data_IF_562084232138
#
_entry.id   IF_562084232138
#
_cell.length_a   1.000
_cell.length_b   1.000
_cell.length_c   1.000
_cell.angle_alpha   90.00
_cell.angle_beta   90.00
_cell.angle_gamma   90.00
#
_symmetry.space_group_name_H-M   'P 1'
#
loop_
_entity.id
_entity.type
_entity.pdbx_description
1 polymer ?
#
# COMPACT_ATOMS: atom_id res chain seq x y z
N UNK A 1 -21.35 26.46 21.92
CA UNK A 1 -20.25 26.52 20.15
C UNK A 1 -19.20 25.56 20.37
N UNK A 2 -19.37 24.89 19.52
CA UNK A 2 -18.58 23.63 19.51
C UNK A 2 -17.24 24.53 19.10
N UNK A 3 -16.03 23.53 20.09
CA UNK A 3 -14.45 23.73 19.49
C UNK A 3 -14.26 23.11 19.17
N UNK A 4 -14.77 23.19 17.58
CA UNK A 4 -13.75 22.55 16.26
C UNK A 4 -12.56 22.98 16.14
N UNK A 5 -11.57 22.10 16.65
CA UNK A 5 -9.75 22.19 16.59
C UNK A 5 -10.42 22.27 14.71
N UNK A 6 -9.73 22.86 14.07
CA UNK A 6 -9.75 22.45 12.30
C UNK A 6 -9.27 21.12 12.13
N UNK A 7 -9.64 19.74 12.11
CA UNK A 7 -8.85 18.86 11.74
C UNK A 7 -7.19 18.63 11.03
N UNK A 8 -6.32 18.46 11.89
CA UNK A 8 -4.65 18.52 10.97
C UNK A 8 -4.88 17.76 10.14
N UNK A 9 -3.77 17.86 9.18
CA UNK A 9 -3.65 17.24 8.14
C UNK A 9 -3.13 15.26 8.49
N UNK A 10 -2.76 15.70 9.95
CA UNK A 10 -2.51 14.31 10.51
C UNK A 10 -3.39 13.64 10.76
N UNK A 11 -4.78 14.06 11.22
CA UNK A 11 -5.79 13.79 11.36
C UNK A 11 -6.46 13.07 10.02
N UNK A 12 -6.56 13.74 9.27
CA UNK A 12 -7.53 13.90 7.89
C UNK A 12 -6.84 12.17 7.02
N UNK A 13 -4.88 12.67 7.00
CA UNK A 13 -4.48 11.08 6.83
C UNK A 13 -4.86 9.49 7.55
N UNK A 14 -4.85 9.99 8.62
CA UNK A 14 -5.38 8.91 9.20
C UNK A 14 -6.80 8.24 8.95
N UNK A 15 -7.76 9.43 8.73
CA UNK A 15 -8.76 8.61 9.19
C UNK A 15 -9.24 8.32 7.46
N UNK A 16 -8.51 8.99 6.70
CA UNK A 16 -8.47 8.74 5.54
C UNK A 16 -8.04 6.93 4.95
N UNK A 17 -6.78 6.70 5.98
CA UNK A 17 -6.37 5.45 5.70
C UNK A 17 -7.26 4.12 6.60
N UNK A 18 -7.83 4.68 7.37
CA UNK A 18 -8.06 4.04 8.40
C UNK A 18 -10.14 3.22 7.66
N UNK A 19 -10.38 4.34 6.64
CA UNK A 19 -11.46 4.34 6.10
C UNK A 19 -11.29 3.00 4.69
N UNK A 20 -10.21 3.52 3.92
CA UNK A 20 -9.80 2.71 3.23
C UNK A 20 -9.56 1.28 3.35
N UNK A 21 -9.50 0.82 4.55
CA UNK A 21 -9.22 -0.28 5.37
C UNK A 21 -10.91 -1.11 4.95
N UNK A 22 -11.51 -0.22 5.63
CA UNK A 22 -12.85 -0.69 5.86
C UNK A 22 -13.84 -1.05 4.77
N UNK A 23 -13.42 -0.16 3.38
CA UNK A 23 -13.99 -0.86 2.22
C UNK A 23 -12.81 -1.77 1.48
N UNK A 24 -11.73 -1.95 1.58
CA UNK A 24 -11.00 -3.14 0.82
C UNK A 24 -11.42 -4.62 1.85
N UNK A 25 -11.85 -4.81 2.75
CA UNK A 25 -12.64 -5.43 3.90
C UNK A 25 -14.05 -5.82 3.32
N UNK A 26 -14.76 -4.86 2.49
CA UNK A 26 -15.79 -5.47 1.83
C UNK A 26 -15.68 -6.27 0.35
N UNK A 27 -16.23 -7.50 0.55
CA UNK A 27 -16.39 -8.51 -0.61
C UNK A 27 -17.20 -8.31 -1.41
N UNK A 28 -18.06 -7.38 -0.95
CA UNK A 28 -19.39 -6.52 -1.67
C UNK A 28 -19.38 -5.67 -1.99
N UNK A 29 -18.34 -5.22 -2.45
CA UNK A 29 -17.95 -3.24 -2.71
C UNK A 29 -19.11 -3.34 -4.27
N UNK A 30 -19.66 -1.82 -4.36
CA UNK A 30 -20.42 -1.58 -5.17
C UNK A 30 -19.20 -0.56 -6.35
N UNK A 31 -19.83 -0.19 -7.39
CA UNK A 31 -18.70 0.31 -7.84
C UNK A 31 -18.25 1.95 -7.45
N UNK A 32 -19.24 2.27 -6.96
CA UNK A 32 -19.50 3.91 -6.11
C UNK A 32 -18.17 3.23 -5.06
N UNK A 33 -18.10 2.43 -4.10
CA UNK A 33 -17.30 2.40 -2.74
C UNK A 33 -15.43 1.99 -3.52
N UNK A 34 -15.86 1.25 -4.74
CA UNK A 34 -15.00 1.30 -4.97
C UNK A 34 -14.07 2.97 -6.02
N UNK A 35 -14.67 3.43 -6.25
CA UNK A 35 -14.08 4.71 -6.86
C UNK A 35 -13.87 5.92 -5.30
N UNK A 36 -14.55 5.83 -4.47
CA UNK A 36 -14.67 6.46 -3.34
C UNK A 36 -13.26 5.86 -2.53
N UNK A 37 -12.93 4.84 -2.28
CA UNK A 37 -11.84 4.06 -1.96
C UNK A 37 -10.45 4.55 -2.65
N UNK A 38 -10.15 4.60 -3.78
CA UNK A 38 -9.66 5.39 -4.71
C UNK A 38 -9.37 6.74 -4.32
N UNK A 39 -10.65 7.59 -4.12
CA UNK A 39 -10.35 9.08 -3.63
C UNK A 39 -9.59 8.71 -2.43
N UNK A 40 -10.47 8.32 -1.56
CA UNK A 40 -9.83 8.66 0.05
C UNK A 40 -8.36 8.15 0.14
N UNK A 41 -7.87 7.23 -0.94
CA UNK A 41 -6.72 6.40 -0.29
C UNK A 41 -5.87 7.81 -1.14
N UNK A 42 -6.00 8.38 -1.87
CA UNK A 42 -5.44 9.96 -2.35
C UNK A 42 -5.30 10.58 -1.53
N UNK A 43 -6.39 11.47 -0.78
CA UNK A 43 -6.49 12.10 -0.10
C UNK A 43 -5.83 11.10 0.79
N UNK A 44 -5.82 10.63 1.71
CA UNK A 44 -4.97 9.99 2.87
C UNK A 44 -3.04 10.16 2.50
N UNK A 45 -2.73 9.71 1.38
CA UNK A 45 -1.07 10.13 0.69
C UNK A 45 -1.17 11.61 0.54
N UNK A 46 -2.31 12.30 0.24
CA UNK A 46 -1.77 14.08 -0.09
C UNK A 46 -1.88 14.34 0.93
N UNK A 47 -2.80 14.16 2.44
CA UNK A 47 -2.44 14.56 3.37
C UNK A 47 -1.75 14.09 4.43
N UNK A 48 -0.66 13.06 4.10
CA UNK A 48 0.71 12.58 4.82
C UNK A 48 1.94 13.45 4.49
N UNK A 49 1.66 13.59 2.82
CA UNK A 49 2.60 14.86 2.16
C UNK A 49 2.62 15.83 2.73
N UNK A 50 1.90 16.56 3.61
CA UNK A 50 1.01 17.72 4.11
C UNK A 50 1.49 17.71 5.75
N UNK A 51 2.19 16.82 6.47
CA UNK A 51 2.55 16.80 7.61
C UNK A 51 3.86 16.61 8.07
N UNK A 52 4.12 17.66 8.87
CA UNK A 52 5.57 18.51 8.71
C UNK A 52 6.78 17.54 8.43
N UNK A 53 6.23 16.58 10.04
CA UNK A 53 7.40 15.57 10.18
C UNK A 53 6.89 14.20 9.86
N UNK A 54 6.53 14.19 8.29
CA UNK A 54 6.27 13.11 7.10
C UNK A 54 7.90 11.85 7.02
N UNK A 55 7.91 11.22 7.18
CA UNK A 55 9.33 9.85 6.90
C UNK A 55 8.64 9.23 5.76
N UNK A 56 9.74 8.87 5.08
CA UNK A 56 9.82 8.09 3.52
C UNK A 56 9.03 6.75 3.98
N UNK A 57 8.89 6.40 5.39
CA UNK A 57 8.21 5.41 5.89
C UNK A 57 6.68 5.49 5.36
N UNK A 58 6.26 6.66 6.28
CA UNK A 58 4.94 7.01 5.73
C UNK A 58 4.47 7.01 3.81
N UNK A 59 5.40 7.65 2.81
CA UNK A 59 5.36 7.58 1.83
C UNK A 59 5.41 5.83 1.48
N UNK A 60 5.90 5.29 1.44
CA UNK A 60 5.88 3.69 1.35
C UNK A 60 4.72 3.52 1.41
N UNK A 61 4.62 3.46 2.89
CA UNK A 61 2.87 2.71 3.55
C UNK A 61 1.97 3.64 2.18
N UNK A 62 2.08 4.92 2.06
CA UNK A 62 0.80 5.30 1.19
C UNK A 62 0.82 4.86 -0.26
N UNK A 63 2.23 4.79 -0.83
CA UNK A 63 2.36 4.01 -1.99
C UNK A 63 2.16 3.05 -2.12
N UNK A 64 2.01 1.87 -1.12
CA UNK A 64 1.73 0.36 -1.15
C UNK A 64 0.46 0.20 -0.87
N UNK A 65 -0.31 1.20 -0.41
CA UNK A 65 -2.22 1.39 -0.42
C UNK A 65 -2.42 2.23 -1.57
N UNK A 66 -2.18 2.58 -2.48
CA UNK A 66 -2.09 2.87 -3.22
C UNK A 66 -2.97 2.06 -4.31
N UNK A 67 -0.92 0.95 -4.54
CA UNK A 67 -1.18 -0.16 -5.61
C UNK A 67 -1.96 -1.27 -5.26
N UNK A 68 -2.11 -1.25 -4.02
CA UNK A 68 -3.18 -2.05 -3.36
C UNK A 68 -4.90 -1.89 -3.99
N UNK A 69 -5.27 -0.61 -3.59
CA UNK A 69 -6.33 0.28 -4.07
C UNK A 69 -6.79 0.05 -5.75
N UNK A 70 -5.69 0.20 -6.21
CA UNK A 70 -5.70 -0.03 -7.82
C UNK A 70 -5.24 -1.63 -8.31
N UNK A 71 -4.83 -2.68 -7.90
CA UNK A 71 -4.73 -3.61 -8.09
C UNK A 71 -6.52 -4.34 -7.43
N UNK A 72 -7.00 -4.03 -6.90
CA UNK A 72 -8.34 -4.23 -6.23
C UNK A 72 -9.42 -4.17 -6.97
N UNK A 73 -9.36 -2.97 -7.50
CA UNK A 73 -10.42 -2.55 -8.95
C UNK A 73 -9.85 -2.69 -10.67
N UNK A 74 -8.90 -3.75 -10.52
CA UNK A 74 -9.17 -4.38 -11.48
C UNK A 74 -7.49 -3.36 -12.85
N UNK A 75 -7.03 -2.35 -12.16
CA UNK A 75 -6.60 -1.49 -12.54
C UNK A 75 -4.87 -1.73 -12.74
N UNK A 76 -4.36 -2.56 -13.29
CA UNK A 76 -2.70 -2.91 -13.16
C UNK A 76 -1.72 -2.41 -13.26
N UNK A 77 -2.20 -1.05 -14.67
CA UNK A 77 -1.05 -0.19 -14.77
C UNK A 77 -0.70 0.84 -13.75
N UNK A 78 -1.95 1.12 -12.86
CA UNK A 78 -2.15 2.21 -11.96
C UNK A 78 -1.32 1.38 -10.45
N UNK A 79 -2.07 0.28 -10.09
CA UNK A 79 -0.95 -0.06 -9.27
C UNK A 79 0.16 -0.63 -9.40
N UNK A 80 0.94 -0.89 -10.70
CA UNK A 80 2.10 -1.24 -11.08
C UNK A 80 2.74 -0.05 -10.60
N UNK A 81 2.66 1.12 -11.47
CA UNK A 81 3.08 2.89 -11.08
C UNK A 81 3.40 2.80 -9.61
N UNK A 82 1.80 2.79 -8.80
CA UNK A 82 2.67 2.76 -7.27
C UNK A 82 3.33 2.08 -6.53
N UNK A 83 3.25 1.05 -6.96
CA UNK A 83 4.33 -0.63 -6.60
C UNK A 83 5.88 0.02 -6.91
N UNK A 84 6.04 0.38 -8.26
CA UNK A 84 7.19 0.66 -8.25
C UNK A 84 7.33 2.24 -7.64
N UNK A 85 6.97 2.89 -7.15
CA UNK A 85 7.14 4.19 -6.38
C UNK A 85 7.72 3.78 -4.86
N UNK A 86 6.69 2.86 -4.30
CA UNK A 86 7.00 2.14 -3.51
C UNK A 86 8.46 1.96 -2.90
N UNK A 87 8.89 0.55 -4.07
CA UNK A 87 10.27 -0.22 -4.22
C UNK A 87 11.70 0.72 -4.02
N UNK A 88 10.63 2.12 -4.58
CA UNK A 88 11.94 3.18 -5.16
C UNK A 88 12.33 3.78 -3.77
N UNK A 89 11.01 4.45 -2.77
CA UNK A 89 11.55 4.91 -1.54
C UNK A 89 11.90 4.18 -0.48
N UNK A 90 11.31 3.14 -0.67
CA UNK A 90 12.12 2.10 -0.11
C UNK A 90 13.31 2.31 0.16
N UNK A 91 13.70 1.77 -1.05
CA UNK A 91 15.06 1.29 -1.16
C UNK A 91 16.12 2.58 -1.45
N UNK A 92 15.82 3.88 -1.63
CA UNK A 92 16.49 4.57 -1.30
C UNK A 92 16.49 5.70 -0.35
N UNK A 93 15.31 5.17 0.43
CA UNK A 93 15.33 5.90 2.11
C UNK A 93 16.31 4.33 3.12
N UNK A 94 16.58 3.82 2.43
CA UNK A 94 17.19 2.37 3.48
C UNK A 94 16.37 2.17 3.99
N UNK A 95 14.76 1.77 3.89
CA UNK A 95 13.81 1.44 5.15
C UNK A 95 14.48 0.32 5.52
N UNK A 96 13.55 -0.70 6.58
CA UNK A 96 13.16 -2.03 6.86
C UNK A 96 12.61 -2.79 5.80
N UNK A 97 13.80 -4.12 5.98
CA UNK A 97 12.96 -4.88 5.10
C UNK A 97 11.34 -5.05 4.63
N UNK A 98 10.80 -5.48 5.78
CA UNK A 98 9.47 -4.84 6.06
C UNK A 98 8.79 -4.19 4.79
N UNK A 99 9.06 -2.51 4.52
CA UNK A 99 8.70 -2.01 3.85
C UNK A 99 9.23 -2.53 2.47
N UNK A 100 10.69 -2.58 1.99
CA UNK A 100 10.81 -2.84 0.76
C UNK A 100 10.47 -4.36 0.29
N UNK A 101 9.96 -5.09 0.91
CA UNK A 101 9.39 -6.56 0.72
C UNK A 101 7.69 -5.97 0.44
N UNK A 102 6.96 -5.38 1.17
CA UNK A 102 5.91 -4.89 0.52
C UNK A 102 6.01 -4.46 -0.83
N UNK A 103 6.80 -3.06 -0.86
CA UNK A 103 6.83 -2.92 -2.10
C UNK A 103 6.93 -4.14 -3.72
N UNK A 104 7.47 -5.17 -2.97
CA UNK A 104 7.72 -5.93 -4.30
C UNK A 104 6.10 -7.00 -4.26
N UNK A 105 5.45 -7.11 -2.88
CA UNK A 105 4.42 -8.09 -2.82
C UNK A 105 3.43 -6.89 -3.92
N UNK A 106 3.07 -5.70 -3.23
CA UNK A 106 2.20 -4.81 -4.40
C UNK A 106 2.82 -4.98 -6.10
N UNK A 107 4.09 -5.18 -5.87
CA UNK A 107 4.65 -5.23 -7.93
C UNK A 107 3.76 -6.80 -8.40
N UNK A 108 4.28 -7.89 -7.70
CA UNK A 108 3.55 -9.06 -7.87
C UNK A 108 2.24 -8.77 -8.03
N UNK A 109 1.31 -8.14 -7.12
CA UNK A 109 -0.25 -8.07 -6.98
C UNK A 109 -0.24 -7.46 -8.43
N UNK A 110 0.56 -6.49 -9.07
CA UNK A 110 -0.13 -5.35 -10.31
C UNK A 110 0.43 -6.64 -11.12
N UNK A 111 1.09 -6.82 -11.61
CA UNK A 111 1.73 -7.85 -12.69
C UNK A 111 0.65 -9.08 -12.51
N UNK A 112 0.11 -9.55 -11.65
CA UNK A 112 -1.20 -10.76 -11.55
C UNK A 112 -2.30 -9.99 -12.52
N UNK A 113 -2.74 -9.07 -11.74
CA UNK A 113 -3.70 -7.94 -12.70
C UNK A 113 -3.33 -7.58 -14.42
N UNK A 114 -2.24 -7.34 -14.01
CA UNK A 114 -1.68 -7.25 -15.73
C UNK A 114 -1.92 -9.13 -16.55
N UNK A 115 -2.05 -9.88 -15.88
CA UNK A 115 -1.81 -11.18 -16.60
C UNK A 115 -0.42 -11.48 -16.71
N UNK A 116 0.47 -10.98 -16.30
CA UNK A 116 2.02 -11.35 -16.51
C UNK A 116 2.73 -11.99 -15.45
N UNK A 117 2.34 -13.57 -15.31
CA UNK A 117 2.53 -14.41 -14.21
C UNK A 117 3.97 -14.57 -14.20
N UNK A 118 4.96 -14.63 -15.22
CA UNK A 118 6.37 -14.47 -14.73
C UNK A 118 7.09 -13.29 -14.01
N UNK A 119 6.23 -12.14 -14.40
CA UNK A 119 7.08 -11.18 -13.55
C UNK A 119 6.35 -11.01 -12.28
N UNK A 120 5.46 -11.55 -12.31
CA UNK A 120 4.61 -11.40 -10.90
C UNK A 120 4.92 -12.37 -10.17
N UNK A 121 5.61 -13.80 -10.72
CA UNK A 121 6.62 -14.41 -9.85
C UNK A 121 7.76 -13.94 -9.24
N UNK A 122 8.85 -13.00 -10.52
CA UNK A 122 9.76 -12.48 -9.93
C UNK A 122 9.80 -11.88 -8.90
N UNK A 123 8.64 -11.10 -8.44
CA UNK A 123 8.78 -9.80 -7.76
C UNK A 123 8.19 -10.71 -6.69
N UNK A 124 6.99 -11.85 -6.63
CA UNK A 124 7.13 -12.42 -5.46
C UNK A 124 8.29 -13.14 -4.22
N UNK A 125 9.11 -13.99 -5.22
CA UNK A 125 10.49 -14.36 -5.36
C UNK A 125 11.86 -12.61 -4.37
N UNK A 126 11.37 -11.86 -4.81
CA UNK A 126 12.15 -10.70 -4.45
C UNK A 126 11.64 -10.42 -3.31
N UNK A 127 9.79 -10.50 -3.22
CA UNK A 127 9.72 -9.92 -1.74
C UNK A 127 9.64 -11.45 -0.51
N UNK A 128 10.57 -12.36 -1.05
CA UNK A 128 11.01 -13.68 -0.27
C UNK A 128 12.07 -13.40 0.01
N UNK A 129 12.85 -12.95 -0.78
CA UNK A 129 13.93 -12.50 -0.35
C UNK A 129 14.84 -11.36 1.04
N UNK A 130 13.31 -10.14 0.61
CA UNK A 130 12.96 -9.31 2.00
C UNK A 130 12.14 -10.11 3.22
N UNK A 131 11.37 -10.51 2.90
CA UNK A 131 10.75 -11.51 4.05
C UNK A 131 11.82 -12.61 4.85
N UNK A 132 12.99 -12.81 4.50
CA UNK A 132 13.72 -13.54 5.09
C UNK A 132 14.76 -12.50 5.89
N UNK A 133 14.78 -11.51 5.74
CA UNK A 133 15.41 -10.32 6.22
C UNK A 133 14.75 -10.10 7.74
N UNK A 134 13.50 -9.85 7.70
CA UNK A 134 12.78 -9.59 8.45
C UNK A 134 12.53 -10.16 10.00
N UNK A 135 13.29 -9.26 10.93
CA UNK A 135 13.63 -10.14 12.00
C UNK A 135 12.15 -9.87 13.45
N UNK A 136 11.25 -8.98 13.13
CA UNK A 136 10.19 -8.78 13.87
C UNK A 136 9.26 -9.49 13.39
N UNK A 137 8.77 -10.77 14.32
CA UNK A 137 8.02 -11.78 13.93
C UNK A 137 6.78 -11.40 13.50
N UNK A 138 5.93 -10.60 13.86
CA UNK A 138 4.35 -10.16 13.59
C UNK A 138 4.81 -9.38 11.96
N UNK A 139 5.56 -8.65 11.73
CA UNK A 139 6.25 -7.94 10.32
C UNK A 139 6.45 -8.94 9.69
N UNK A 140 6.92 -9.92 10.04
CA UNK A 140 7.10 -11.53 9.37
C UNK A 140 6.18 -12.34 8.95
N UNK A 141 5.19 -12.32 10.11
CA UNK A 141 4.53 -13.16 9.47
C UNK A 141 2.77 -12.52 8.76
N UNK A 142 3.06 -10.85 8.90
CA UNK A 142 1.59 -10.20 7.60
C UNK A 142 2.05 -10.52 6.60
N UNK A 143 3.68 -9.75 6.03
CA UNK A 143 4.19 -9.88 4.67
C UNK A 143 4.40 -11.95 4.14
N UNK A 144 4.64 -12.67 5.05
CA UNK A 144 4.46 -13.70 4.50
C UNK A 144 2.76 -14.39 4.13
N UNK A 145 1.86 -13.74 4.89
CA UNK A 145 0.90 -14.01 4.72
C UNK A 145 0.21 -13.61 3.81
N UNK A 146 0.37 -12.02 3.36
CA UNK A 146 0.01 -11.56 2.38
C UNK A 146 0.76 -12.26 0.73
N UNK A 147 2.28 -12.54 1.27
CA UNK A 147 2.92 -13.42 -0.08
C UNK A 147 1.74 -14.87 -0.57
N UNK A 148 1.71 -15.73 0.58
CA UNK A 148 0.86 -16.94 0.70
C UNK A 148 -0.35 -16.44 -0.36
N UNK A 149 -1.33 -15.02 -0.52
CA UNK A 149 -2.43 -14.92 -1.04
C UNK A 149 -2.37 -14.53 -2.40
N UNK A 150 -1.26 -14.56 -3.32
CA UNK A 150 -0.30 -14.45 -4.40
C UNK A 150 -0.28 -15.55 -5.24
N UNK A 151 -1.56 -16.48 -5.46
CA UNK A 151 -1.53 -17.68 -6.38
C UNK A 151 -1.98 -17.51 -7.13
#
# INVERSE_FOLDING_TARGET
MDNQNPNTHKQFAMDCFNQVWDILENKQRTPQEEEDMIHMCHSSFWHWTRVEDHTQRNLSIGYWQLSRVYAVVGQGDQALRYAKRCITVGSSASLEPFYIGYGYEAEARAYLVLGDKERALASKESAGLYLDKVTEQESRNMLALDLDSLS
#
